data_IF_120390209605
#
_entry.id   IF_120390209605
#
_cell.length_a   1.000
_cell.length_b   1.000
_cell.length_c   1.000
_cell.angle_alpha   90.00
_cell.angle_beta   90.00
_cell.angle_gamma   90.00
#
_symmetry.space_group_name_H-M   'P 1'
#
loop_
_entity.id
_entity.type
_entity.pdbx_description
1 polymer ?
#
# COMPACT_ATOMS: atom_id res chain seq x y z
N UNK A 1 12.79 -7.10 -27.10
CA UNK A 1 11.06 -7.24 -28.16
C UNK A 1 11.23 -6.65 -29.25
N UNK A 2 10.72 -7.27 -30.15
CA UNK A 2 10.45 -7.07 -31.47
C UNK A 2 9.58 -5.97 -31.84
N UNK A 3 9.56 -4.93 -32.47
CA UNK A 3 9.05 -3.23 -32.12
C UNK A 3 7.59 -3.32 -32.35
N UNK A 4 7.26 -4.65 -32.93
CA UNK A 4 5.62 -4.78 -32.34
C UNK A 4 5.17 -4.61 -30.99
N UNK A 5 5.91 -5.49 -30.21
CA UNK A 5 6.01 -5.36 -28.91
C UNK A 5 6.17 -4.90 -28.15
N UNK A 6 7.31 -3.73 -28.29
CA UNK A 6 7.09 -2.01 -27.73
C UNK A 6 6.08 -1.38 -27.95
N UNK A 7 5.57 -1.18 -29.28
CA UNK A 7 4.75 -0.49 -29.55
C UNK A 7 3.50 -0.45 -28.37
N UNK A 8 3.03 -1.81 -28.25
CA UNK A 8 1.77 -2.39 -27.48
C UNK A 8 2.25 -1.98 -26.19
N UNK A 9 3.11 -1.60 -25.69
CA UNK A 9 3.81 -1.86 -24.06
C UNK A 9 3.52 -0.52 -23.90
N UNK A 10 4.26 0.32 -25.18
CA UNK A 10 3.76 1.93 -25.26
C UNK A 10 2.02 2.30 -25.26
N UNK A 11 1.54 1.33 -26.16
CA UNK A 11 0.20 2.02 -26.11
C UNK A 11 -0.61 1.41 -24.71
N UNK A 12 -0.06 0.84 -23.99
CA UNK A 12 -0.53 -0.20 -22.33
C UNK A 12 -0.40 1.43 -21.31
N UNK A 13 0.88 1.53 -21.48
CA UNK A 13 1.68 2.52 -21.06
C UNK A 13 0.56 3.93 -20.85
N UNK A 14 0.13 4.51 -22.39
CA UNK A 14 -0.38 5.36 -22.79
C UNK A 14 -1.48 5.38 -22.18
N UNK A 15 -2.31 4.31 -21.96
CA UNK A 15 -3.87 4.21 -21.98
C UNK A 15 -4.01 4.24 -19.87
N UNK A 16 -2.84 3.30 -19.99
CA UNK A 16 -2.76 2.81 -17.83
C UNK A 16 -2.56 4.83 -17.73
N UNK A 17 -1.56 5.29 -17.78
CA UNK A 17 -1.24 7.08 -17.71
C UNK A 17 -2.47 8.10 -17.45
N UNK A 18 -2.96 7.78 -18.97
CA UNK A 18 -4.27 9.00 -19.38
C UNK A 18 -5.54 8.48 -18.51
N UNK A 19 -5.39 6.68 -17.78
CA UNK A 19 -7.11 6.62 -17.34
C UNK A 19 -6.61 7.18 -15.11
N UNK A 20 -5.67 6.56 -15.43
CA UNK A 20 -5.18 7.48 -13.81
C UNK A 20 -4.91 9.04 -13.48
N UNK A 21 -4.74 9.80 -14.87
CA UNK A 21 -4.87 11.13 -15.03
C UNK A 21 -6.14 11.40 -15.15
N UNK A 22 -7.03 11.13 -15.50
CA UNK A 22 -8.37 11.06 -15.77
C UNK A 22 -9.44 10.56 -14.22
N UNK A 23 -9.11 9.77 -13.48
CA UNK A 23 -9.50 9.69 -12.28
C UNK A 23 -8.97 10.79 -11.25
N UNK A 24 -8.06 11.02 -11.57
CA UNK A 24 -7.32 11.21 -10.60
C UNK A 24 -7.54 13.35 -10.59
N UNK A 25 -7.45 13.82 -11.74
CA UNK A 25 -8.35 14.94 -12.08
C UNK A 25 -9.61 15.23 -12.02
N UNK A 26 -10.46 14.01 -11.60
CA UNK A 26 -11.94 14.15 -11.80
C UNK A 26 -12.31 14.52 -10.08
N UNK A 27 -11.46 13.35 -9.18
CA UNK A 27 -11.44 13.59 -8.04
C UNK A 27 -10.96 14.37 -7.22
N UNK A 28 -9.78 15.09 -8.02
CA UNK A 28 -8.81 15.71 -7.09
C UNK A 28 -7.65 15.28 -6.09
N UNK A 29 -7.59 14.02 -6.50
CA UNK A 29 -6.70 12.72 -5.67
C UNK A 29 -5.23 13.90 -5.74
N UNK A 30 -4.15 14.19 -4.46
CA UNK A 30 -3.08 14.51 -4.37
C UNK A 30 -2.22 13.65 -4.32
N UNK A 31 -0.96 13.64 -4.70
CA UNK A 31 0.06 13.12 -4.86
C UNK A 31 1.09 12.96 -6.12
N UNK A 32 2.21 12.37 -6.03
CA UNK A 32 3.20 12.53 -6.73
C UNK A 32 2.93 11.10 -7.87
N UNK A 33 2.80 11.32 -8.93
CA UNK A 33 2.90 10.29 -9.88
C UNK A 33 4.04 9.47 -10.29
N UNK A 34 4.00 7.81 -10.49
CA UNK A 34 4.89 7.30 -10.79
C UNK A 34 5.73 7.71 -12.10
N UNK A 35 7.02 7.67 -11.93
CA UNK A 35 7.85 7.30 -13.77
C UNK A 35 7.46 6.61 -14.75
N UNK A 36 6.84 7.14 -15.40
CA UNK A 36 6.47 6.17 -16.69
C UNK A 36 7.65 5.31 -17.18
N UNK A 37 6.92 4.08 -17.22
CA UNK A 37 7.82 2.66 -17.66
C UNK A 37 8.57 3.15 -18.82
N UNK A 38 8.61 3.73 -19.67
CA UNK A 38 9.14 4.61 -21.08
C UNK A 38 10.33 5.32 -20.82
N UNK A 39 10.12 5.86 -19.31
CA UNK A 39 11.88 6.79 -18.66
C UNK A 39 12.58 5.93 -18.62
N UNK A 40 12.47 4.41 -18.21
CA UNK A 40 13.66 3.21 -18.26
C UNK A 40 13.86 2.83 -19.61
N UNK A 41 13.51 3.60 -20.70
CA UNK A 41 14.14 3.22 -22.23
C UNK A 41 14.19 1.96 -22.79
N UNK A 42 13.08 1.02 -22.12
CA UNK A 42 12.98 -0.21 -22.63
C UNK A 42 12.57 -0.22 -24.47
N UNK A 43 11.54 0.78 -24.70
CA UNK A 43 11.53 1.25 -26.13
C UNK A 43 12.66 1.40 -27.13
N UNK A 44 14.29 1.51 -26.78
CA UNK A 44 14.99 2.16 -27.44
C UNK A 44 15.93 0.85 -27.35
N UNK A 45 16.98 0.84 -28.80
CA UNK A 45 17.91 -0.02 -29.29
C UNK A 45 19.06 -0.22 -28.03
N UNK A 46 19.47 -0.76 -27.76
CA UNK A 46 20.53 -1.10 -26.69
C UNK A 46 21.32 -1.76 -27.28
N UNK A 47 22.63 -1.86 -26.88
CA UNK A 47 24.25 -2.12 -27.40
C UNK A 47 24.26 -3.88 -26.66
N UNK A 48 23.40 -4.54 -25.92
CA UNK A 48 23.38 -5.60 -25.57
C UNK A 48 22.14 -6.08 -25.31
N UNK A 49 21.78 -7.77 -25.37
CA UNK A 49 20.33 -8.48 -25.31
C UNK A 49 20.36 -8.42 -23.61
N UNK A 50 21.96 -8.48 -22.46
CA UNK A 50 21.46 -8.39 -21.22
C UNK A 50 20.85 -6.80 -20.56
N UNK A 51 21.59 -5.60 -21.02
CA UNK A 51 21.14 -4.56 -20.84
C UNK A 51 19.64 -4.50 -21.40
N UNK A 52 19.44 -4.74 -22.51
CA UNK A 52 17.30 -4.96 -23.14
C UNK A 52 16.73 -5.48 -21.74
N UNK A 53 16.74 -6.65 -21.98
CA UNK A 53 16.15 -7.69 -20.84
C UNK A 53 16.39 -7.00 -19.29
N UNK A 54 17.33 -6.45 -18.77
CA UNK A 54 17.29 -5.60 -17.69
C UNK A 54 16.14 -4.80 -17.65
N UNK A 55 16.61 -3.46 -18.84
CA UNK A 55 15.26 -2.12 -18.69
C UNK A 55 14.05 -2.57 -19.15
N UNK A 56 13.69 -3.81 -19.77
CA UNK A 56 12.84 -4.51 -19.91
C UNK A 56 11.90 -5.19 -18.92
N UNK A 57 12.69 -5.60 -17.60
CA UNK A 57 12.01 -5.52 -16.30
C UNK A 57 12.20 -4.79 -15.56
N UNK A 58 12.73 -3.79 -15.58
CA UNK A 58 12.79 -2.89 -14.45
C UNK A 58 11.23 -2.29 -15.56
N UNK A 59 11.24 -1.75 -16.75
CA UNK A 59 9.52 -1.25 -17.00
C UNK A 59 8.48 -1.75 -16.71
N UNK A 60 8.96 -3.57 -16.68
CA UNK A 60 7.33 -4.33 -16.16
C UNK A 60 7.11 -4.11 -14.68
N UNK A 61 7.95 -4.16 -14.12
CA UNK A 61 8.24 -3.68 -12.41
C UNK A 61 7.82 -2.21 -12.69
N UNK A 62 7.72 -1.30 -13.06
CA UNK A 62 6.77 0.17 -13.09
C UNK A 62 5.46 0.19 -13.50
N UNK A 63 5.17 -0.83 -14.45
CA UNK A 63 4.15 -1.23 -14.67
C UNK A 63 2.93 -1.41 -13.76
N UNK A 64 3.44 -2.78 -12.83
CA UNK A 64 2.85 -2.69 -11.72
C UNK A 64 2.75 -1.74 -10.69
N UNK A 65 3.85 -0.45 -10.33
CA UNK A 65 3.61 0.43 -9.62
C UNK A 65 2.15 1.25 -10.24
N UNK A 66 2.07 1.63 -11.30
CA UNK A 66 1.07 2.14 -11.99
C UNK A 66 -0.40 1.16 -11.77
N UNK A 67 -0.28 -0.28 -12.17
CA UNK A 67 -1.52 -0.79 -11.35
C UNK A 67 -1.94 -0.74 -10.44
N UNK A 68 -1.00 -0.44 -9.23
CA UNK A 68 -1.51 -0.14 -7.63
C UNK A 68 -1.49 1.15 -7.49
N UNK A 69 -0.97 2.39 -8.19
CA UNK A 69 -1.31 3.55 -8.43
C UNK A 69 -2.80 3.47 -9.13
N UNK A 70 -3.33 3.06 -9.61
CA UNK A 70 -4.84 3.30 -10.07
C UNK A 70 -5.59 2.80 -9.73
N UNK A 71 -5.16 1.67 -8.59
CA UNK A 71 -6.19 0.99 -8.01
C UNK A 71 -6.42 1.76 -6.86
N UNK A 72 -4.76 2.50 -6.14
CA UNK A 72 -5.58 3.52 -5.01
C UNK A 72 -6.79 4.42 -5.19
N UNK A 73 -6.44 5.04 -6.54
CA UNK A 73 -7.22 6.24 -7.48
C UNK A 73 -8.96 5.84 -7.56
N UNK A 74 -9.28 4.19 -7.68
CA UNK A 74 -10.14 4.48 -8.18
C UNK A 74 -10.78 4.10 -6.46
N UNK A 75 -9.97 3.41 -5.36
CA UNK A 75 -10.09 3.24 -3.92
C UNK A 75 -10.84 5.05 -3.46
N UNK A 76 -10.12 5.47 -3.87
CA UNK A 76 -10.10 7.53 -3.80
C UNK A 76 -11.78 7.64 -4.10
N UNK A 77 -11.78 7.20 -5.31
CA UNK A 77 -12.79 7.32 -6.24
C UNK A 77 -14.00 7.19 -5.35
N UNK A 78 -14.18 6.21 -4.70
CA UNK A 78 -15.05 5.53 -4.40
C UNK A 78 -15.44 5.89 -2.38
N UNK A 79 -14.38 7.20 -2.15
CA UNK A 79 -14.33 7.10 -0.70
C UNK A 79 -14.90 8.17 -0.19
N UNK A 80 -15.66 9.09 -1.20
CA UNK A 80 -16.30 10.33 -0.94
C UNK A 80 -17.46 10.04 -0.04
N UNK A 81 -18.27 10.28 1.05
CA UNK A 81 -18.67 9.69 2.19
C UNK A 81 -20.57 10.36 1.42
N UNK A 82 -20.63 10.63 -0.05
CA UNK A 82 -21.86 10.79 -0.67
C UNK A 82 -21.88 9.27 -1.34
N UNK A 83 -21.10 8.51 -1.35
CA UNK A 83 -20.63 7.57 -2.93
C UNK A 83 -19.69 5.87 -2.03
N UNK A 84 -20.16 5.71 -0.75
CA UNK A 84 -19.19 4.76 0.34
C UNK A 84 -20.56 3.79 -0.09
N UNK A 85 -21.96 3.64 0.14
CA UNK A 85 -22.81 2.68 -0.02
C UNK A 85 -22.59 1.65 -1.22
N UNK A 86 -22.03 2.20 -2.48
CA UNK A 86 -22.11 1.82 -3.63
C UNK A 86 -20.88 1.17 -4.20
N UNK A 87 -19.83 0.86 -3.57
CA UNK A 87 -17.97 0.54 -3.44
C UNK A 87 -17.93 -1.00 -2.72
N UNK A 88 -19.12 -1.72 -1.96
CA UNK A 88 -18.59 -3.07 -2.00
C UNK A 88 -19.12 -3.77 -3.16
N UNK A 89 -17.83 -4.40 -3.51
CA UNK A 89 -17.94 -5.07 -4.89
C UNK A 89 -18.76 -6.18 -5.34
N UNK A 90 -19.24 -6.88 -4.17
CA UNK A 90 -20.39 -7.95 -3.88
C UNK A 90 -21.67 -6.99 -4.86
N UNK A 91 -22.27 -5.62 -4.92
CA UNK A 91 -22.99 -4.75 -5.59
C UNK A 91 -22.80 -4.85 -7.30
N UNK A 92 -21.44 -4.87 -7.48
CA UNK A 92 -21.16 -4.46 -8.89
C UNK A 92 -21.44 -5.49 -10.12
N UNK A 93 -22.33 -6.01 -9.90
CA UNK A 93 -23.05 -7.06 -10.60
C UNK A 93 -24.67 -7.85 -10.02
N UNK A 94 -25.06 -6.99 -8.92
CA UNK A 94 -26.56 -7.65 -8.28
C UNK A 94 -27.03 -6.47 -8.42
N UNK A 95 -26.83 -5.45 -8.89
CA UNK A 95 -28.12 -4.11 -8.55
C UNK A 95 -27.53 -3.47 -10.34
N UNK A 96 -26.89 -4.26 -11.43
CA UNK A 96 -26.51 -3.51 -12.70
C UNK A 96 -25.85 -2.21 -12.89
N UNK A 97 -25.39 -1.50 -11.29
CA UNK A 97 -25.03 0.08 -11.32
C UNK A 97 -23.64 -0.68 -11.61
N UNK A 98 -23.27 0.37 -13.03
CA UNK A 98 -21.52 0.66 -13.52
C UNK A 98 -20.86 1.74 -12.25
N UNK A 99 -19.96 0.91 -11.58
CA UNK A 99 -19.28 2.42 -10.80
C UNK A 99 -19.03 3.75 -10.98
N UNK A 100 -19.30 5.01 -10.45
CA UNK A 100 -18.82 6.83 -11.03
C UNK A 100 -17.89 6.56 -11.99
N UNK A 101 -16.63 6.04 -11.46
CA UNK A 101 -15.26 5.90 -11.92
C UNK A 101 -15.58 5.76 -13.15
N UNK A 102 -15.72 4.79 -13.30
CA UNK A 102 -16.34 3.80 -14.84
C UNK A 102 -16.96 4.91 -15.74
N UNK A 103 -17.84 5.62 -15.52
CA UNK A 103 -18.93 6.15 -16.08
C UNK A 103 -17.84 7.68 -16.68
N UNK A 104 -16.85 8.01 -15.78
CA UNK A 104 -16.22 9.16 -15.82
C UNK A 104 -15.21 8.55 -16.93
N UNK A 105 -14.59 8.13 -16.46
CA UNK A 105 -13.63 7.09 -17.79
C UNK A 105 -14.44 7.12 -19.55
N UNK A 106 -15.57 6.24 -19.25
CA UNK A 106 -16.26 6.36 -20.62
C UNK A 106 -16.63 8.03 -21.20
N UNK A 107 -17.05 9.01 -20.59
CA UNK A 107 -16.96 10.20 -20.77
C UNK A 107 -15.45 10.57 -21.90
N UNK A 108 -14.80 10.18 -21.07
CA UNK A 108 -13.61 10.72 -21.14
C UNK A 108 -12.59 9.93 -22.76
N UNK A 109 -13.69 9.03 -23.37
CA UNK A 109 -13.46 8.24 -24.51
C UNK A 109 -12.67 6.90 -24.34
N UNK A 110 -12.90 6.19 -23.27
CA UNK A 110 -12.37 5.11 -23.39
C UNK A 110 -13.41 3.57 -23.76
N UNK A 111 -12.42 2.93 -24.55
CA UNK A 111 -13.19 1.59 -24.94
C UNK A 111 -14.08 0.92 -23.77
N UNK A 112 -14.94 0.42 -24.33
CA UNK A 112 -16.01 -0.20 -23.07
C UNK A 112 -15.49 -1.73 -22.73
N UNK A 113 -14.63 -2.40 -23.70
CA UNK A 113 -13.99 -3.49 -23.46
C UNK A 113 -12.87 -3.80 -22.71
N UNK A 114 -12.26 -2.19 -23.00
CA UNK A 114 -11.09 -2.03 -21.97
C UNK A 114 -11.80 -1.47 -20.98
N UNK A 115 -12.30 -1.04 -20.50
CA UNK A 115 -13.30 -0.71 -18.59
C UNK A 115 -13.64 -1.88 -18.27
N UNK A 116 -14.21 -2.53 -18.98
CA UNK A 116 -14.84 -4.01 -18.60
C UNK A 116 -13.76 -5.14 -18.52
N UNK A 117 -12.55 -5.00 -18.76
CA UNK A 117 -11.71 -5.90 -18.49
C UNK A 117 -10.63 -4.84 -16.96
N UNK A 118 -10.71 -3.34 -16.83
CA UNK A 118 -10.15 -2.93 -15.82
C UNK A 118 -11.47 -3.48 -14.03
N UNK A 119 -12.65 -3.22 -14.82
CA UNK A 119 -13.26 -3.61 -13.60
C UNK A 119 -13.55 -5.01 -12.74
N UNK A 120 -12.86 -6.46 -13.96
CA UNK A 120 -12.59 -7.72 -13.42
C UNK A 120 -11.45 -7.78 -13.45
N UNK A 121 -10.66 -6.69 -13.26
CA UNK A 121 -9.09 -6.89 -12.77
C UNK A 121 -8.79 -7.28 -11.17
N UNK A 122 -7.09 -7.42 -10.86
CA UNK A 122 -6.98 -6.89 -9.54
C UNK A 122 -6.91 -5.46 -9.32
N UNK A 123 -6.77 -4.69 -9.99
CA UNK A 123 -6.61 -3.53 -10.00
C UNK A 123 -7.93 -3.11 -9.43
N UNK A 124 -8.99 -3.51 -9.40
CA UNK A 124 -10.43 -3.02 -8.99
C UNK A 124 -11.16 -4.21 -7.78
N UNK A 125 -9.84 -5.16 -7.50
CA UNK A 125 -10.38 -6.12 -6.54
C UNK A 125 -9.74 -5.90 -5.06
N UNK A 126 -10.72 -5.58 -4.21
CA UNK A 126 -10.02 -4.83 -2.67
C UNK A 126 -10.64 -6.00 -1.77
N UNK A 127 -10.51 -7.17 -2.86
CA UNK A 127 -11.05 -8.25 -1.58
C UNK A 127 -9.66 -8.98 -1.05
N UNK A 128 -9.36 -9.84 0.18
CA UNK A 128 -8.50 -10.11 0.73
C UNK A 128 -7.32 -11.41 -0.35
N UNK A 129 -8.39 -12.12 -1.22
CA UNK A 129 -7.74 -12.59 -2.53
C UNK A 129 -6.97 -12.19 -3.96
N UNK A 130 -7.08 -10.87 -3.62
CA UNK A 130 -5.99 -9.97 -4.03
C UNK A 130 -5.13 -9.28 -3.12
N UNK A 131 -3.67 -9.80 -2.92
CA UNK A 131 -2.65 -9.69 -2.06
C UNK A 131 -2.37 -8.06 -2.22
N UNK A 132 -2.19 -7.01 -1.33
CA UNK A 132 -1.76 -5.77 -1.37
C UNK A 132 -0.35 -5.66 -0.93
N UNK A 133 0.41 -4.82 -1.30
CA UNK A 133 1.99 -4.41 -0.58
C UNK A 133 1.38 -3.57 0.10
N UNK A 134 1.51 -3.76 1.36
CA UNK A 134 1.08 -3.31 2.87
C UNK A 134 2.01 -1.64 2.75
N UNK A 135 1.89 -1.23 4.04
CA UNK A 135 2.85 -0.35 4.15
C UNK A 135 3.18 0.27 5.50
N UNK A 136 4.05 1.01 5.99
CA UNK A 136 4.41 1.10 7.16
C UNK A 136 4.26 3.01 7.55
N UNK A 137 3.32 3.19 8.50
CA UNK A 137 3.20 4.15 8.87
C UNK A 137 3.50 4.34 10.31
N UNK A 138 3.87 5.53 10.74
CA UNK A 138 3.93 6.38 11.94
C UNK A 138 2.56 7.03 12.24
N UNK A 139 1.14 6.30 13.07
CA UNK A 139 0.06 6.63 12.95
C UNK A 139 0.08 7.89 14.21
N UNK A 140 0.56 7.98 15.00
CA UNK A 140 1.62 9.25 15.63
C UNK A 140 1.48 10.50 14.98
N UNK A 141 1.78 10.43 14.00
CA UNK A 141 2.53 11.63 13.33
C UNK A 141 1.08 12.48 12.34
N UNK A 142 0.58 13.40 13.10
CA UNK A 142 -0.45 14.21 12.60
C UNK A 142 0.08 14.61 10.81
N UNK A 143 -0.43 13.88 9.89
CA UNK A 143 -0.11 13.91 8.61
C UNK A 143 -2.07 13.95 8.00
N UNK A 144 -1.93 15.20 7.76
CA UNK A 144 -4.07 15.33 6.71
C UNK A 144 -4.00 14.84 5.92
N UNK A 145 -2.43 14.63 5.01
CA UNK A 145 -2.38 14.18 3.69
C UNK A 145 -3.01 12.20 3.23
N UNK A 146 -2.62 11.57 5.07
CA UNK A 146 -2.13 10.31 4.94
C UNK A 146 -3.91 10.07 5.00
N UNK A 147 -4.62 8.89 4.37
CA UNK A 147 -5.83 8.48 4.17
C UNK A 147 -5.44 7.51 5.98
N UNK A 148 -7.40 7.99 6.28
CA UNK A 148 -7.66 6.48 7.37
C UNK A 148 -7.06 5.36 7.76
N UNK A 149 -6.54 5.11 8.77
CA UNK A 149 -6.49 3.80 8.73
C UNK A 149 -7.04 2.27 9.04
N UNK A 150 -8.38 2.51 9.48
CA UNK A 150 -9.60 2.05 8.92
C UNK A 150 -9.99 1.58 7.66
N UNK A 151 -9.83 2.75 6.78
CA UNK A 151 -10.35 2.68 5.24
C UNK A 151 -9.04 1.74 4.88
N UNK A 152 -7.95 1.88 4.99
CA UNK A 152 -6.57 1.11 4.57
C UNK A 152 -6.72 -0.42 4.83
N UNK A 153 -7.16 -0.55 6.07
CA UNK A 153 -7.47 -1.85 6.84
C UNK A 153 -8.39 -2.65 5.74
N UNK A 154 -9.70 -1.70 5.36
CA UNK A 154 -10.99 -2.32 5.13
C UNK A 154 -10.63 -2.27 3.50
N UNK A 155 -9.92 -2.03 2.95
CA UNK A 155 -9.12 -1.83 1.40
C UNK A 155 -8.22 -3.66 1.61
N UNK A 156 -8.23 -4.22 3.08
CA UNK A 156 -7.53 -5.01 2.88
C UNK A 156 -5.79 -5.02 2.71
N UNK A 157 -5.00 -3.63 3.22
CA UNK A 157 -3.97 -3.59 2.83
C UNK A 157 -3.39 -3.28 4.14
N UNK A 158 -2.12 -4.57 4.17
CA UNK A 158 -1.30 -4.87 5.13
C UNK A 158 -0.75 -3.45 6.10
N UNK A 159 -1.00 -3.32 7.50
CA UNK A 159 -0.46 -2.30 7.92
C UNK A 159 0.41 -2.39 9.34
N UNK A 160 1.55 -2.08 8.97
CA UNK A 160 2.42 -1.97 10.07
C UNK A 160 3.24 -0.92 10.63
N UNK A 161 2.90 -0.90 11.76
CA UNK A 161 3.42 0.06 12.56
C UNK A 161 4.12 0.37 13.76
N UNK A 162 4.91 1.05 13.97
CA UNK A 162 5.72 1.32 15.51
C UNK A 162 4.87 0.96 16.34
N UNK A 163 5.14 0.42 17.61
CA UNK A 163 4.29 0.26 18.75
C UNK A 163 5.78 1.10 19.91
N UNK A 164 5.49 1.66 20.62
CA UNK A 164 6.48 2.31 21.39
C UNK A 164 4.83 3.34 22.52
N UNK A 165 6.06 3.83 23.71
CA UNK A 165 5.17 4.42 24.51
C UNK A 165 4.34 5.57 23.83
N UNK A 166 5.01 6.11 22.79
CA UNK A 166 4.22 7.24 22.19
C UNK A 166 3.55 7.01 21.79
N UNK A 167 2.66 5.42 20.80
CA UNK A 167 1.35 5.43 20.20
C UNK A 167 0.20 5.19 21.69
N UNK A 168 1.10 3.91 22.77
CA UNK A 168 0.03 4.09 24.35
C UNK A 168 -0.21 5.17 24.65
N UNK A 169 0.46 6.27 24.54
CA UNK A 169 0.05 7.62 25.52
C UNK A 169 -1.15 7.95 24.20
N UNK A 170 -0.99 8.21 23.14
CA UNK A 170 -1.54 8.53 22.25
C UNK A 170 -3.01 7.91 22.15
N UNK A 171 -2.78 6.69 22.26
CA UNK A 171 -4.73 5.64 22.62
C UNK A 171 -5.06 6.15 24.00
N UNK A 172 -4.18 6.71 25.18
CA UNK A 172 -4.30 7.57 26.33
C UNK A 172 -5.17 8.67 25.77
N UNK A 173 -4.92 9.25 25.20
CA UNK A 173 -5.16 10.93 24.45
C UNK A 173 -6.73 10.25 23.97
N UNK A 174 -6.88 9.24 22.94
CA UNK A 174 -7.74 9.10 21.93
C UNK A 174 -7.86 8.00 22.20
N UNK A 175 -9.24 7.52 23.06
CA UNK A 175 -9.44 6.25 22.85
C UNK A 175 -9.97 5.27 21.95
N UNK A 176 -10.81 6.13 20.85
CA UNK A 176 -10.83 5.66 19.54
C UNK A 176 -9.90 5.06 18.74
N UNK A 177 -8.40 5.02 19.00
CA UNK A 177 -7.31 4.46 18.32
C UNK A 177 -7.17 3.45 18.71
N UNK A 178 -8.03 2.62 19.93
CA UNK A 178 -7.49 1.29 21.03
C UNK A 178 -7.48 0.01 20.37
N UNK A 179 -8.27 0.27 19.22
CA UNK A 179 -8.25 -0.97 17.77
C UNK A 179 -7.55 -1.50 17.33
N UNK A 180 -5.90 -0.57 16.78
CA UNK A 180 -4.59 -0.84 16.60
C UNK A 180 -3.87 -1.49 18.00
N UNK A 181 -3.99 -1.13 19.32
CA UNK A 181 -3.44 -2.18 20.10
C UNK A 181 -2.79 -3.45 19.82
N UNK A 182 -1.79 -3.88 19.79
CA UNK A 182 -1.66 -5.01 19.38
C UNK A 182 -2.04 -6.05 20.66
N UNK A 183 -2.69 -7.53 20.43
CA UNK A 183 -2.77 -8.09 21.63
C UNK A 183 -1.93 -8.22 22.71
N UNK A 184 -1.75 -8.65 23.78
CA UNK A 184 -1.01 -8.84 24.33
C UNK A 184 -0.30 -10.01 24.77
N UNK A 185 -0.96 -11.33 23.70
CA UNK A 185 -0.38 -12.57 23.39
C UNK A 185 0.83 -12.18 22.54
N UNK A 186 0.84 -11.38 21.33
CA UNK A 186 1.10 -11.20 20.28
C UNK A 186 2.66 -10.55 21.05
N UNK A 187 2.08 -9.07 21.31
CA UNK A 187 3.81 -9.06 22.45
C UNK A 187 4.33 -10.01 23.17
N UNK A 188 4.11 -10.27 23.78
CA UNK A 188 5.02 -11.59 24.77
C UNK A 188 5.42 -12.94 23.76
N UNK A 189 4.63 -13.06 22.72
CA UNK A 189 5.28 -13.99 21.89
C UNK A 189 6.27 -13.17 20.70
N UNK A 190 6.30 -12.16 20.79
CA UNK A 190 7.36 -11.53 19.92
C UNK A 190 8.44 -10.95 20.76
N UNK A 191 7.91 -10.27 22.19
CA UNK A 191 9.17 -10.76 23.12
C UNK A 191 10.13 -11.75 23.12
N UNK A 192 9.40 -12.91 23.84
CA UNK A 192 9.82 -14.30 23.54
C UNK A 192 10.61 -14.86 22.45
N UNK A 193 10.30 -14.46 21.46
CA UNK A 193 11.33 -14.76 20.06
C UNK A 193 12.58 -13.68 19.87
N UNK A 194 12.42 -12.43 20.36
CA UNK A 194 13.74 -11.86 20.51
C UNK A 194 14.51 -11.91 21.36
N UNK A 195 14.36 -12.06 22.71
CA UNK A 195 15.24 -12.37 23.59
C UNK A 195 15.63 -14.14 23.43
N UNK A 196 14.86 -14.93 23.14
CA UNK A 196 15.21 -16.12 22.67
C UNK A 196 16.75 -16.63 22.13
N UNK A 197 17.31 -15.87 20.67
CA UNK A 197 18.52 -15.32 20.47
C UNK A 197 18.71 -13.55 20.50
N UNK A 198 19.53 -13.68 21.41
CA UNK A 198 19.85 -12.53 22.19
C UNK A 198 21.26 -11.86 20.60
N UNK A 199 20.35 -11.54 19.72
CA UNK A 199 20.62 -10.37 18.91
C UNK A 199 21.31 -9.04 19.57
N UNK A 200 22.20 -8.83 20.67
CA UNK A 200 22.26 -7.21 21.52
C UNK A 200 21.91 -6.20 20.69
N UNK A 201 21.87 -5.99 19.86
CA UNK A 201 21.53 -4.59 19.14
C UNK A 201 19.96 -4.64 18.97
N UNK A 202 19.44 -5.65 18.62
CA UNK A 202 18.27 -5.30 18.51
C UNK A 202 17.28 -5.49 19.63
N UNK A 203 17.99 -6.24 20.68
CA UNK A 203 17.39 -6.35 22.12
C UNK A 203 17.89 -5.08 22.45
N UNK A 204 18.68 -4.27 22.74
CA UNK A 204 18.78 -3.54 22.90
C UNK A 204 17.90 -2.28 22.43
N UNK A 205 17.55 -2.06 21.38
CA UNK A 205 16.69 -1.01 20.67
C UNK A 205 15.33 -1.20 21.41
N UNK A 206 15.28 -2.58 20.75
CA UNK A 206 13.35 -2.62 21.75
C UNK A 206 13.37 -2.06 22.93
N UNK A 207 14.38 -2.82 24.20
CA UNK A 207 14.43 -1.98 25.61
C UNK A 207 14.17 -0.92 25.47
N UNK A 208 14.96 0.29 24.78
CA UNK A 208 14.95 1.64 24.88
C UNK A 208 13.48 2.43 24.20
N UNK A 209 13.17 1.60 22.99
CA UNK A 209 11.91 2.24 22.49
C UNK A 209 10.70 1.72 23.45
N UNK A 210 10.73 0.61 23.81
CA UNK A 210 9.22 -0.24 24.53
C UNK A 210 8.77 0.08 25.64
N UNK A 211 10.23 -0.20 26.38
CA UNK A 211 10.21 -0.35 27.96
C UNK A 211 11.22 1.22 28.35
N UNK A 212 11.26 2.28 28.01
CA UNK A 212 12.27 3.56 28.79
C UNK A 212 13.38 3.10 29.48
N UNK A 213 14.17 1.90 29.17
CA UNK A 213 15.23 1.75 29.86
C UNK A 213 16.72 1.67 28.86
N UNK A 214 16.86 2.51 29.54
CA UNK A 214 18.50 2.94 28.74
C UNK A 214 19.10 1.89 29.97
N UNK A 215 20.18 1.17 29.06
CA UNK A 215 21.45 -0.23 29.84
C UNK A 215 22.44 0.57 29.18
N UNK A 216 23.10 0.48 29.93
CA UNK A 216 24.61 0.13 29.58
C UNK A 216 25.09 -1.64 29.47
N UNK A 217 25.88 -1.70 28.54
CA UNK A 217 25.52 -2.76 27.95
C UNK A 217 25.77 -4.48 28.83
N UNK A 218 26.14 -4.25 30.14
CA UNK A 218 26.42 -5.34 30.78
C UNK A 218 25.39 -5.60 31.42
N UNK A 219 23.96 -4.26 31.24
CA UNK A 219 22.71 -4.90 32.32
C UNK A 219 21.66 -5.37 31.34
N UNK A 220 21.76 -5.77 30.17
CA UNK A 220 20.94 -6.15 29.45
C UNK A 220 20.60 -7.92 29.47
N UNK A 221 21.07 -8.24 30.21
CA UNK A 221 21.19 -10.15 30.27
C UNK A 221 19.70 -10.31 31.44
N UNK A 222 20.34 -9.17 32.32
CA UNK A 222 19.60 -9.45 33.60
C UNK A 222 17.78 -8.48 33.27
N UNK A 223 18.14 -7.31 32.50
CA UNK A 223 16.77 -6.91 32.47
C UNK A 223 15.42 -8.02 31.12
N UNK A 224 16.26 -8.84 30.04
CA UNK A 224 15.72 -9.44 29.13
C UNK A 224 15.23 -10.80 29.93
N UNK A 225 15.41 -11.25 30.66
CA UNK A 225 15.99 -12.69 32.25
C UNK A 225 14.19 -11.69 32.74
N UNK A 226 14.03 -10.39 33.07
CA UNK A 226 12.77 -9.80 33.81
C UNK A 226 11.72 -9.59 32.77
N UNK A 227 12.02 -8.96 31.77
CA UNK A 227 10.71 -8.43 30.34
C UNK A 227 9.85 -10.00 30.39
N UNK A 228 10.81 -11.47 30.17
CA UNK A 228 10.14 -12.72 29.98
C UNK A 228 9.35 -13.44 30.71
N UNK A 229 9.29 -12.35 31.83
CA UNK A 229 8.39 -12.91 33.27
C UNK A 229 7.43 -12.46 33.28
N UNK A 230 6.49 -11.33 32.58
CA UNK A 230 5.31 -10.46 32.18
C UNK A 230 4.55 -11.26 31.28
#
# INVERSE_FOLDING_TARGET
MRQEEAQTWMQCETRLVRCADAIRMHYKVYGTTPPKPSSFGFDRAHKTHGIARHLVAVARDWFIIWMGFLSYLIAQSCTNPFNWPDCKQKDWGQKGALPKWYMVLRQEGFPEDWLSGLLTSDVCDFSRRTPRTGIVVDWTCEDKTRPDLQWLNELNIPLWFPWTVKEDDAITRDPTKAYLKPPADLIRSTLKCTFANPNLPLASIVMQRFLRVNFVTEELDKAAVQVLKL
#
